data_IF_497253751756
#
_entry.id   IF_497253751756
#
_cell.length_a   1.000
_cell.length_b   1.000
_cell.length_c   1.000
_cell.angle_alpha   90.00
_cell.angle_beta   90.00
_cell.angle_gamma   90.00
#
_symmetry.space_group_name_H-M   'P 1'
#
loop_
_entity.id
_entity.type
_entity.pdbx_description
1 polymer ?
#
# COMPACT_ATOMS: atom_id res chain seq x y z
N UNK A 1 4.23 9.81 -14.84
CA UNK A 1 5.41 9.41 -13.99
C UNK A 1 5.82 10.11 -12.85
N UNK A 2 5.73 8.66 -11.49
CA UNK A 2 5.47 9.29 -10.47
C UNK A 2 7.05 7.71 -10.69
N UNK A 3 8.28 8.45 -9.61
CA UNK A 3 9.22 7.67 -9.25
C UNK A 3 9.13 7.28 -7.88
N UNK A 4 9.01 6.33 -7.08
CA UNK A 4 8.86 5.94 -5.61
C UNK A 4 10.13 5.89 -5.15
N UNK A 5 10.99 7.41 -4.59
CA UNK A 5 12.14 6.96 -4.05
C UNK A 5 11.76 7.38 -2.60
N UNK A 6 12.43 6.79 -1.66
CA UNK A 6 11.91 6.44 -0.20
C UNK A 6 13.34 7.40 0.20
N UNK A 7 12.88 8.55 1.05
CA UNK A 7 13.68 9.35 1.48
C UNK A 7 13.52 9.78 2.56
N UNK A 8 13.03 8.75 4.10
CA UNK A 8 13.10 8.80 5.48
C UNK A 8 13.54 10.12 6.21
N UNK A 9 12.44 10.99 6.26
CA UNK A 9 12.88 12.56 6.91
C UNK A 9 12.13 12.55 8.13
N UNK A 10 12.58 12.59 8.94
CA UNK A 10 11.82 12.80 10.46
C UNK A 10 11.31 14.02 10.66
N UNK A 11 11.52 15.37 9.73
CA UNK A 11 10.50 16.45 9.74
C UNK A 11 10.10 16.66 9.08
N UNK A 12 8.59 16.20 8.15
CA UNK A 12 8.10 16.97 7.23
C UNK A 12 8.03 18.70 7.00
N UNK A 13 7.89 18.80 5.84
CA UNK A 13 8.03 20.18 5.88
C UNK A 13 7.03 20.04 4.08
N UNK A 14 6.00 20.18 4.58
CA UNK A 14 4.62 19.79 2.95
C UNK A 14 4.09 21.08 3.42
N UNK A 15 4.00 22.36 2.00
CA UNK A 15 3.25 23.21 1.43
C UNK A 15 2.20 22.84 0.50
N UNK A 16 0.67 22.94 1.48
CA UNK A 16 -0.87 22.80 0.71
C UNK A 16 -0.70 21.77 -0.01
N UNK A 17 -1.59 20.50 0.67
CA UNK A 17 -2.51 19.60 0.20
C UNK A 17 -3.28 19.03 1.52
N UNK A 18 -4.49 19.99 2.14
CA UNK A 18 -4.86 19.46 3.04
C UNK A 18 -5.67 18.12 3.09
N UNK A 19 -5.01 17.50 3.30
CA UNK A 19 -5.21 16.07 3.52
C UNK A 19 -5.03 15.89 4.37
N UNK A 20 -6.23 15.37 5.93
CA UNK A 20 -5.93 15.31 6.97
C UNK A 20 -5.29 13.83 7.51
N UNK A 21 -3.93 13.64 8.16
CA UNK A 21 -3.17 12.53 8.31
C UNK A 21 -2.83 12.20 9.45
N UNK A 22 -2.52 11.31 10.19
CA UNK A 22 -1.63 10.94 11.29
C UNK A 22 -0.10 10.93 10.82
N UNK A 23 0.83 11.21 11.61
CA UNK A 23 2.08 11.16 11.45
C UNK A 23 2.70 9.65 11.72
N UNK A 24 3.39 9.18 10.96
CA UNK A 24 3.73 7.30 10.98
C UNK A 24 4.36 7.76 12.68
N UNK A 25 3.76 6.33 13.09
CA UNK A 25 3.68 6.13 14.20
C UNK A 25 3.60 4.65 14.39
N UNK A 26 3.79 4.48 15.55
CA UNK A 26 3.57 2.66 16.04
C UNK A 26 2.55 2.73 16.22
N UNK A 27 1.36 1.16 15.30
CA UNK A 27 0.42 1.25 16.48
C UNK A 27 -0.08 0.26 15.90
N UNK A 28 -1.06 -0.93 16.05
CA UNK A 28 -1.57 -1.98 16.24
C UNK A 28 -1.51 -3.30 17.22
N UNK A 29 -1.67 -4.32 17.81
CA UNK A 29 -1.45 -4.97 18.39
C UNK A 29 0.13 -4.86 19.02
N UNK A 30 0.64 -4.59 19.83
CA UNK A 30 1.77 -4.39 20.25
C UNK A 30 2.69 -3.36 19.92
N UNK A 31 1.84 -2.42 19.38
CA UNK A 31 2.78 -1.51 18.48
C UNK A 31 3.87 -1.91 17.51
N UNK A 32 3.22 -2.83 16.63
CA UNK A 32 4.21 -3.64 15.44
C UNK A 32 3.84 -3.13 14.35
N UNK A 33 3.47 -2.31 13.98
CA UNK A 33 2.91 -1.43 12.57
C UNK A 33 3.49 0.13 12.81
N UNK A 34 4.55 0.29 11.72
CA UNK A 34 4.90 1.46 11.57
C UNK A 34 3.90 2.19 9.93
N UNK A 35 3.57 2.96 10.50
CA UNK A 35 2.79 3.68 9.06
C UNK A 35 2.08 5.03 9.60
N UNK A 36 2.03 6.11 8.46
CA UNK A 36 1.47 7.12 8.83
C UNK A 36 -0.67 6.64 8.27
N UNK A 37 -1.35 7.39 9.09
CA UNK A 37 -2.33 7.08 8.81
C UNK A 37 -3.51 8.48 8.26
N UNK A 38 -4.27 7.86 7.73
CA UNK A 38 -5.48 8.92 7.07
C UNK A 38 -6.07 9.21 8.03
N UNK A 39 -6.96 10.69 8.15
CA UNK A 39 -8.01 11.03 8.76
C UNK A 39 -8.79 11.85 8.01
N UNK A 40 -9.27 11.53 7.30
CA UNK A 40 -10.13 11.98 6.12
C UNK A 40 -11.25 11.02 6.85
N UNK A 41 -13.01 11.87 6.63
CA UNK A 41 -13.85 11.52 7.14
C UNK A 41 -13.94 10.44 6.43
N UNK A 42 -14.53 9.22 6.90
CA UNK A 42 -14.92 8.03 5.60
C UNK A 42 -13.60 7.13 5.62
N UNK A 43 -12.06 7.39 5.30
CA UNK A 43 -11.16 6.65 4.99
C UNK A 43 -10.26 6.86 6.58
N UNK A 44 -10.59 7.04 7.47
CA UNK A 44 -10.22 6.67 9.11
C UNK A 44 -9.38 5.46 9.08
N UNK A 45 -8.02 5.59 9.43
CA UNK A 45 -7.13 4.13 9.52
C UNK A 45 -6.33 3.52 8.34
N UNK A 46 -6.82 4.05 7.09
CA UNK A 46 -6.61 3.47 5.67
C UNK A 46 -4.95 4.00 5.49
N UNK A 47 -4.17 3.30 5.10
CA UNK A 47 -2.01 3.64 4.94
C UNK A 47 -1.99 4.12 3.19
N UNK A 48 -0.91 4.71 3.13
CA UNK A 48 -0.40 4.67 1.81
C UNK A 48 0.69 4.26 1.54
N UNK A 49 1.40 3.83 2.66
CA UNK A 49 2.88 3.22 3.28
C UNK A 49 2.89 2.27 4.33
N UNK A 50 3.23 1.43 4.74
CA UNK A 50 3.79 1.18 6.31
C UNK A 50 4.51 -0.57 6.09
N UNK A 51 4.81 -0.80 7.43
CA UNK A 51 6.07 -1.27 7.53
C UNK A 51 5.64 -2.37 8.73
N UNK A 52 5.26 -3.73 8.79
CA UNK A 52 5.50 -3.91 10.30
C UNK A 52 6.75 -4.90 10.98
N UNK A 53 6.70 -4.95 11.70
CA UNK A 53 7.95 -5.86 12.73
C UNK A 53 8.26 -7.17 12.31
N UNK A 54 6.96 -7.94 12.01
CA UNK A 54 7.20 -9.31 11.24
C UNK A 54 7.96 -9.49 10.13
N UNK A 55 8.05 -8.29 9.43
CA UNK A 55 8.89 -7.81 7.83
C UNK A 55 7.49 -7.99 6.50
N UNK A 56 6.18 -7.36 7.17
CA UNK A 56 5.20 -7.32 5.73
C UNK A 56 5.77 -5.68 5.50
N UNK A 57 5.70 -5.60 4.46
CA UNK A 57 5.58 -3.82 4.01
C UNK A 57 5.07 -3.84 3.08
N UNK A 58 3.72 -2.99 2.50
CA UNK A 58 3.24 -2.50 1.66
C UNK A 58 2.86 -1.49 1.30
N UNK A 59 3.05 -0.83 -0.19
CA UNK A 59 2.69 0.80 -0.58
C UNK A 59 1.35 0.78 -1.66
N UNK A 60 0.83 1.76 -1.67
CA UNK A 60 -0.29 2.01 -2.66
C UNK A 60 0.28 2.88 -3.40
N UNK A 61 -0.54 3.36 -4.69
CA UNK A 61 -0.59 4.40 -5.50
C UNK A 61 -1.65 4.42 -6.56
N UNK A 62 -1.38 5.61 -6.97
CA UNK A 62 -2.91 5.89 -7.85
C UNK A 62 -2.94 5.90 -9.10
N UNK A 63 -3.75 5.53 -9.65
CA UNK A 63 -3.71 5.78 -10.96
C UNK A 63 -4.25 7.29 -11.61
N UNK A 64 -4.11 8.17 -12.02
CA UNK A 64 -4.08 9.20 -12.56
C UNK A 64 -5.68 8.82 -13.49
N UNK A 65 -6.74 9.15 -13.10
CA UNK A 65 -7.97 9.04 -14.02
C UNK A 65 -8.73 10.21 -13.85
N UNK A 66 -9.27 10.90 -15.26
CA UNK A 66 -10.20 12.01 -15.41
C UNK A 66 -11.82 11.70 -14.25
N UNK A 67 -11.78 10.53 -14.44
CA UNK A 67 -13.40 10.65 -13.88
C UNK A 67 -12.92 9.35 -12.23
N UNK A 68 -13.49 9.74 -11.36
CA UNK A 68 -13.27 9.07 -9.98
C UNK A 68 -14.87 8.82 -9.89
N UNK A 69 -15.09 7.15 -9.31
CA UNK A 69 -16.58 7.24 -9.25
C UNK A 69 -16.38 6.99 -7.64
N UNK A 70 -17.42 7.46 -7.14
CA UNK A 70 -17.56 8.17 -5.65
C UNK A 70 -17.77 7.11 -4.95
N UNK A 71 -18.76 5.92 -5.20
CA UNK A 71 -19.33 4.97 -3.97
C UNK A 71 -18.10 3.94 -4.64
N UNK A 72 -16.63 3.93 -4.83
CA UNK A 72 -15.77 3.04 -4.97
C UNK A 72 -15.67 3.24 -3.55
N UNK A 73 -14.66 2.00 -3.17
CA UNK A 73 -14.00 1.54 -1.58
C UNK A 73 -12.96 2.42 -1.51
N UNK A 74 -12.48 3.03 -0.34
CA UNK A 74 -11.46 3.51 -0.06
C UNK A 74 -10.12 2.59 -0.23
N UNK A 75 -8.59 3.01 -0.73
CA UNK A 75 -7.75 1.91 -1.05
C UNK A 75 -7.15 2.12 0.18
N UNK A 76 -7.11 3.05 0.94
CA UNK A 76 -5.88 3.32 2.09
C UNK A 76 -6.03 1.59 2.98
N UNK A 77 -7.23 1.22 2.83
CA UNK A 77 -7.49 0.09 4.08
C UNK A 77 -6.86 -1.30 3.20
N UNK A 78 -6.58 -1.04 1.90
CA UNK A 78 -5.67 -2.38 1.46
C UNK A 78 -4.04 -2.56 2.37
N UNK A 79 -3.54 -1.67 1.99
CA UNK A 79 -2.40 -1.48 3.10
C UNK A 79 -2.57 -1.84 4.48
N UNK A 80 -3.02 -1.52 5.41
CA UNK A 80 -3.10 -1.72 6.36
C UNK A 80 -4.05 -3.15 7.09
N UNK A 81 -4.42 -3.30 5.94
CA UNK A 81 -5.36 -5.29 6.32
C UNK A 81 -4.15 -5.61 6.11
N UNK A 82 -3.29 -5.44 5.13
CA UNK A 82 -2.26 -6.55 5.29
C UNK A 82 -1.14 -6.51 5.99
N UNK A 83 -0.81 -5.09 6.62
CA UNK A 83 0.03 -5.14 7.62
C UNK A 83 -0.31 -5.95 9.25
N UNK A 84 -1.74 -6.44 9.36
CA UNK A 84 -2.04 -6.65 10.26
C UNK A 84 -2.21 -8.51 9.66
N UNK A 85 -2.68 -8.87 8.89
CA UNK A 85 -2.83 -10.04 8.66
C UNK A 85 -1.81 -10.71 8.75
N UNK A 86 -1.87 -12.36 8.68
CA UNK A 86 -0.74 -13.38 8.38
C UNK A 86 -0.84 -14.21 6.76
N UNK A 87 -1.70 -13.36 6.47
CA UNK A 87 -1.46 -13.39 4.85
C UNK A 87 -0.29 -13.83 4.41
N UNK A 88 0.40 -14.21 3.12
CA UNK A 88 1.67 -13.78 2.50
C UNK A 88 1.00 -12.86 1.04
N UNK A 89 1.98 -12.18 0.78
CA UNK A 89 1.54 -11.29 -0.03
C UNK A 89 1.18 -11.35 -1.45
N UNK A 90 1.62 -12.87 -2.05
CA UNK A 90 0.87 -13.37 -3.18
C UNK A 90 -0.46 -13.66 -2.80
N UNK A 91 -0.83 -14.52 -1.99
CA UNK A 91 -1.96 -14.94 -1.53
C UNK A 91 -2.77 -13.90 -1.00
N UNK A 92 -2.57 -12.50 -0.88
CA UNK A 92 -3.04 -11.61 -0.31
C UNK A 92 -3.79 -10.59 -1.63
N UNK A 93 -2.63 -10.54 -2.41
CA UNK A 93 -2.95 -9.32 -3.68
C UNK A 93 -3.82 -10.62 -4.74
N UNK A 94 -3.59 -11.65 -4.83
CA UNK A 94 -4.61 -12.76 -5.73
C UNK A 94 -6.28 -12.66 -4.60
N UNK A 95 -6.20 -12.68 -3.43
CA UNK A 95 -7.73 -12.06 -2.90
C UNK A 95 -7.93 -10.52 -3.23
N UNK A 96 -6.92 -9.64 -3.64
CA UNK A 96 -7.36 -8.45 -3.89
C UNK A 96 -7.80 -8.59 -5.24
N UNK A 97 -7.10 -9.23 -6.09
CA UNK A 97 -7.33 -8.91 -7.51
C UNK A 97 -8.75 -9.48 -7.99
N UNK A 98 -9.58 -10.14 -7.24
CA UNK A 98 -10.64 -10.96 -7.20
C UNK A 98 -11.98 -9.72 -6.81
N UNK A 99 -11.51 -8.84 -5.95
CA UNK A 99 -12.53 -7.32 -5.77
C UNK A 99 -11.76 -6.41 -5.75
N UNK A 100 -10.54 -6.11 -7.28
CA UNK A 100 -10.38 -5.36 -7.70
C UNK A 100 -10.50 -4.41 -8.31
N UNK A 101 -12.06 -4.44 -9.22
CA UNK A 101 -13.24 -3.47 -9.76
C UNK A 101 -14.45 -2.68 -8.85
N UNK A 102 -13.93 -3.27 -7.12
CA UNK A 102 -14.82 -2.24 -6.25
C UNK A 102 -13.81 -0.91 -5.79
N UNK A 103 -12.94 -1.03 -6.51
CA UNK A 103 -11.91 0.32 -6.24
C UNK A 103 -11.68 0.98 -7.66
N UNK A 104 -11.66 2.53 -6.89
CA UNK A 104 -10.93 3.40 -8.25
C UNK A 104 -9.36 2.96 -8.60
N UNK A 105 -8.79 3.17 -9.53
CA UNK A 105 -7.62 2.97 -10.32
C UNK A 105 -6.32 3.18 -9.30
N UNK A 106 -5.57 1.50 -8.63
CA UNK A 106 -4.61 1.57 -7.86
C UNK A 106 -3.41 0.79 -8.13
N UNK A 107 -2.48 1.19 -7.48
CA UNK A 107 -1.32 0.19 -7.87
C UNK A 107 -1.30 -0.78 -6.38
N UNK A 108 -0.55 -1.70 -6.05
CA UNK A 108 -0.40 -2.66 -4.96
C UNK A 108 0.94 -3.07 -5.15
N UNK A 109 1.57 -2.73 -4.22
CA UNK A 109 2.78 -3.51 -4.03
C UNK A 109 2.75 -3.77 -2.25
N UNK A 110 2.91 -5.35 -1.81
CA UNK A 110 3.18 -6.20 -1.31
C UNK A 110 4.56 -7.25 -1.10
N UNK A 111 5.22 -6.90 0.14
CA UNK A 111 5.77 -7.93 0.45
C UNK A 111 6.35 -8.31 1.54
N UNK A 112 7.02 -9.52 1.61
CA UNK A 112 7.49 -10.48 2.85
C UNK A 112 8.73 -10.25 2.99
N UNK A 113 9.56 -9.91 4.01
CA UNK A 113 11.05 -9.25 4.21
C UNK A 113 10.66 -10.89 4.95
N UNK A 114 11.87 -11.27 5.02
CA UNK A 114 12.77 -12.65 5.69
C UNK A 114 13.89 -12.56 5.76
N UNK A 115 14.78 -12.79 6.61
CA UNK A 115 15.98 -12.77 6.72
C UNK A 115 16.68 -14.44 6.53
N UNK A 116 15.86 -15.53 6.73
CA UNK A 116 16.08 -16.80 6.33
C UNK A 116 15.56 -17.17 5.04
N UNK A 117 14.50 -16.83 4.61
CA UNK A 117 13.88 -17.48 3.07
C UNK A 117 14.16 -16.50 2.55
N UNK A 118 14.62 -15.40 2.09
CA UNK A 118 14.55 -13.85 1.49
C UNK A 118 13.10 -13.35 1.34
N UNK A 119 13.60 -12.27 0.88
CA UNK A 119 12.81 -11.53 0.63
C UNK A 119 11.87 -12.14 -1.03
N UNK A 120 10.15 -11.51 -0.33
CA UNK A 120 9.55 -11.46 -1.70
C UNK A 120 8.61 -10.35 -2.01
N UNK A 121 8.85 -10.05 -3.25
CA UNK A 121 7.81 -8.79 -3.32
C UNK A 121 6.69 -9.59 -4.79
N UNK A 122 5.73 -8.65 -4.65
CA UNK A 122 4.07 -8.85 -5.15
C UNK A 122 4.02 -7.15 -5.52
N UNK A 123 3.45 -7.35 -6.89
CA UNK A 123 2.66 -6.09 -7.24
C UNK A 123 1.35 -6.26 -7.99
N UNK A 124 0.04 -5.79 -8.08
CA UNK A 124 -0.95 -5.56 -8.56
C UNK A 124 -1.25 -4.44 -9.04
N UNK A 125 -2.02 -4.60 -10.14
CA UNK A 125 -2.36 -2.99 -10.04
C UNK A 125 -4.06 -3.06 -11.11
N UNK A 126 -5.13 -2.86 -10.59
CA UNK A 126 -6.42 -2.94 -11.13
C UNK A 126 -6.77 -2.81 -12.46
N UNK A 127 -5.79 -1.77 -13.13
CA UNK A 127 -6.35 -1.05 -14.71
C UNK A 127 -5.10 -1.63 -15.34
N UNK A 128 -4.08 -2.93 -15.02
CA UNK A 128 -3.40 -3.61 -15.87
C UNK A 128 -3.35 -5.13 -16.26
N UNK A 129 -2.52 -5.86 -15.76
CA UNK A 129 -2.44 -7.49 -15.53
C UNK A 129 -3.83 -7.87 -14.86
N UNK A 130 -4.60 -9.18 -15.06
CA UNK A 130 -5.31 -9.67 -14.21
C UNK A 130 -4.62 -10.33 -13.02
N UNK A 131 -3.97 -10.45 -13.46
CA UNK A 131 -3.12 -11.42 -11.89
C UNK A 131 -2.18 -10.86 -10.96
N UNK A 132 -1.80 -11.18 -10.11
CA UNK A 132 -0.60 -10.51 -9.24
C UNK A 132 0.53 -11.68 -9.24
N UNK A 133 1.94 -10.48 -10.14
CA UNK A 133 2.97 -10.73 -10.17
C UNK A 133 3.93 -10.79 -8.97
N UNK A 134 5.09 -11.73 -9.10
CA UNK A 134 6.06 -11.73 -8.16
C UNK A 134 7.08 -11.24 -8.75
N UNK A 135 7.57 -10.20 -8.05
CA UNK A 135 8.92 -9.43 -8.58
C UNK A 135 10.09 -9.96 -8.76
N UNK A 136 10.72 -9.96 -9.51
CA UNK A 136 12.15 -10.69 -9.50
C UNK A 136 13.09 -9.61 -9.22
N UNK A 137 14.23 -9.76 -8.77
CA UNK A 137 15.36 -8.92 -8.22
C UNK A 137 15.54 -8.19 -9.12
N UNK A 138 15.63 -6.46 -9.29
CA UNK A 138 15.95 -5.99 -10.07
C UNK A 138 15.40 -4.53 -10.32
N UNK A 139 15.70 -3.89 -11.06
CA UNK A 139 14.56 -2.60 -11.59
C UNK A 139 13.31 -2.70 -12.24
N UNK A 140 12.54 -2.81 -11.46
CA UNK A 140 10.97 -3.13 -11.86
C UNK A 140 10.35 -1.76 -11.69
N UNK A 141 9.84 -1.44 -13.21
CA UNK A 141 8.93 0.03 -13.18
C UNK A 141 7.58 -0.08 -13.34
N UNK A 142 7.06 0.56 -12.51
CA UNK A 142 5.53 0.46 -12.12
C UNK A 142 4.92 1.64 -12.82
N UNK A 143 4.20 1.20 -13.49
CA UNK A 143 3.56 3.11 -14.27
C UNK A 143 1.90 2.96 -13.69
N UNK A 144 2.25 4.39 -13.36
CA UNK A 144 0.70 5.05 -12.95
C UNK A 144 0.46 6.13 -13.13
#
# INVERSE_FOLDING_TARGET
>A
MCIIFFKFDPRPVSKNAYRPSKLADFWGNNNEILSGLDMEEGKEGGSWLGISKKGKLAALTNYMQPKLDKDAKGRGELVTHFLTTEVDSFSYLKKISTEGHLYNGFNLIAADLNTNKGDVFCYYGNRGEHDPIVLSPGKSVIFI
#
